data_IF_227425617541
#
_entry.id   IF_227425617541
#
_cell.length_a   1.000
_cell.length_b   1.000
_cell.length_c   1.000
_cell.angle_alpha   90.00
_cell.angle_beta   90.00
_cell.angle_gamma   90.00
#
_symmetry.space_group_name_H-M   'P 1'
#
loop_
_entity.id
_entity.type
_entity.pdbx_description
1 polymer ?
#
# COMPACT_ATOMS: atom_id res chain seq x y z
N UNK A 1 14.18 -21.40 3.47
CA UNK A 1 12.73 -20.58 4.02
C UNK A 1 12.15 -20.35 2.30
N UNK A 2 11.23 -20.32 2.03
CA UNK A 2 10.81 -20.39 0.46
C UNK A 2 10.41 -18.53 0.14
N UNK A 3 10.46 -17.70 -0.69
CA UNK A 3 10.34 -16.63 -0.42
C UNK A 3 9.56 -16.48 -1.37
N UNK A 4 8.81 -15.67 -0.77
CA UNK A 4 6.78 -15.09 -1.49
C UNK A 4 7.01 -13.74 -2.00
N UNK A 5 6.33 -14.20 -3.21
CA UNK A 5 6.23 -12.61 -3.64
C UNK A 5 4.33 -12.37 -3.35
N UNK A 6 3.98 -11.15 -3.38
CA UNK A 6 3.02 -11.10 -3.18
C UNK A 6 2.27 -9.95 -3.83
N UNK A 7 1.00 -10.58 -4.32
CA UNK A 7 0.33 -8.89 -4.87
C UNK A 7 -0.31 -7.68 -3.95
N UNK A 8 0.08 -6.66 -4.30
CA UNK A 8 0.04 -5.07 -3.53
C UNK A 8 -1.44 -4.86 -3.23
N UNK A 9 -2.11 -5.43 -4.70
CA UNK A 9 -4.03 -4.70 -4.23
C UNK A 9 -4.65 -6.49 -3.82
N UNK A 10 -4.52 -6.99 -3.54
CA UNK A 10 -5.34 -8.76 -2.96
C UNK A 10 -4.46 -9.64 -2.20
N UNK A 11 -3.12 -9.47 -1.99
CA UNK A 11 -2.42 -10.39 -1.17
C UNK A 11 -2.62 -11.49 -1.36
N UNK A 12 -2.78 -11.84 -2.98
CA UNK A 12 -2.25 -13.06 -3.63
C UNK A 12 -1.15 -13.37 -3.52
N UNK A 13 -0.68 -14.68 -3.11
CA UNK A 13 1.08 -14.82 -3.02
C UNK A 13 1.39 -16.05 -4.02
N UNK A 14 3.19 -16.08 -4.71
CA UNK A 14 3.33 -17.25 -5.45
C UNK A 14 4.73 -17.18 -5.28
N UNK A 15 5.44 -18.22 -5.87
CA UNK A 15 7.04 -18.45 -5.65
C UNK A 15 7.69 -17.72 -6.57
N UNK A 16 7.08 -17.14 -7.20
CA UNK A 16 7.72 -16.17 -8.24
C UNK A 16 6.31 -15.37 -8.50
N UNK A 17 7.25 -13.71 -9.40
CA UNK A 17 6.13 -13.05 -9.89
C UNK A 17 5.72 -13.13 -11.09
N UNK A 18 6.43 -14.29 -12.30
CA UNK A 18 5.55 -14.49 -13.24
C UNK A 18 4.47 -15.52 -13.15
N UNK A 19 4.64 -16.30 -11.97
CA UNK A 19 3.10 -17.07 -11.35
C UNK A 19 1.99 -16.29 -10.96
N UNK A 20 2.52 -14.93 -10.54
CA UNK A 20 1.68 -14.00 -10.29
C UNK A 20 0.86 -13.41 -11.28
N UNK A 21 1.60 -13.21 -12.43
CA UNK A 21 0.71 -12.86 -13.20
C UNK A 21 -0.28 -13.92 -14.17
N UNK A 22 -0.09 -14.89 -14.27
CA UNK A 22 -0.68 -16.00 -15.01
C UNK A 22 -2.22 -16.04 -14.56
N UNK A 23 -2.90 -15.05 -13.61
CA UNK A 23 -4.38 -14.76 -13.50
C UNK A 23 -4.35 -13.13 -13.47
N UNK A 24 -5.52 -12.47 -13.80
CA UNK A 24 -6.32 -11.22 -13.24
C UNK A 24 -7.08 -11.08 -11.65
N UNK A 25 -6.29 -9.31 -11.56
CA UNK A 25 -6.09 -9.09 -10.29
C UNK A 25 -7.80 -7.78 -10.30
N UNK A 26 -8.87 -8.84 -9.82
CA UNK A 26 -9.94 -7.78 -9.53
C UNK A 26 -9.90 -6.35 -8.93
N UNK A 27 -8.57 -6.64 -8.03
CA UNK A 27 -8.57 -5.31 -7.04
C UNK A 27 -7.54 -4.68 -7.36
N UNK A 28 -6.75 -4.51 -8.58
CA UNK A 28 -6.01 -3.77 -8.99
C UNK A 28 -6.82 -2.86 -9.49
N UNK A 29 -6.64 -1.01 -9.28
CA UNK A 29 -7.10 -0.26 -10.30
C UNK A 29 -6.66 0.55 -11.37
N UNK A 30 -5.46 0.27 -11.31
CA UNK A 30 -4.60 0.29 -12.44
C UNK A 30 -4.52 -0.61 -13.46
N UNK A 31 -5.26 -1.89 -13.99
CA UNK A 31 -4.81 -2.58 -14.59
C UNK A 31 -5.42 -4.17 -13.86
N UNK A 32 -5.58 -5.07 -14.97
CA UNK A 32 -6.73 -6.42 -15.05
C UNK A 32 -5.06 -7.49 -14.52
N UNK A 33 -4.06 -7.19 -14.34
CA UNK A 33 -2.92 -8.18 -13.44
C UNK A 33 -2.86 -8.08 -12.16
N UNK A 34 -2.31 -8.96 -11.56
CA UNK A 34 -1.11 -8.81 -10.59
C UNK A 34 -0.14 -7.74 -10.39
N UNK A 35 -0.05 -6.74 -9.46
CA UNK A 35 1.12 -6.10 -9.27
C UNK A 35 2.21 -6.67 -8.01
N UNK A 36 3.14 -6.77 -7.84
CA UNK A 36 3.99 -7.57 -7.03
C UNK A 36 4.40 -6.31 -5.74
N UNK A 37 4.10 -6.65 -4.57
CA UNK A 37 4.95 -5.77 -3.16
C UNK A 37 6.50 -5.44 -3.58
N UNK A 38 6.66 -4.47 -3.53
CA UNK A 38 8.26 -3.98 -4.16
C UNK A 38 8.84 -3.31 -2.73
N UNK A 39 8.36 -3.71 -1.30
CA UNK A 39 8.60 -3.32 -0.08
C UNK A 39 9.49 -4.47 0.26
N UNK A 40 10.75 -3.88 1.54
CA UNK A 40 10.71 -5.13 2.16
C UNK A 40 10.00 -6.18 3.51
N UNK A 41 10.37 -7.16 3.27
CA UNK A 41 9.60 -7.79 4.14
C UNK A 41 9.56 -7.09 5.71
N UNK A 42 8.70 -7.10 6.34
CA UNK A 42 8.65 -6.71 8.06
C UNK A 42 7.05 -7.07 8.66
N UNK A 43 7.81 -6.92 10.30
CA UNK A 43 6.77 -7.61 11.04
C UNK A 43 5.49 -6.77 11.26
N UNK A 44 5.22 -5.89 10.67
CA UNK A 44 4.02 -5.16 10.57
C UNK A 44 3.94 -4.28 8.97
N UNK A 45 2.77 -4.65 8.34
CA UNK A 45 2.83 -3.67 6.85
C UNK A 45 2.01 -2.89 7.48
N UNK A 46 1.80 -1.23 7.05
CA UNK A 46 1.05 0.35 7.66
C UNK A 46 0.31 0.45 5.64
N UNK A 47 -0.84 0.89 5.74
CA UNK A 47 -1.65 0.91 4.70
C UNK A 47 -1.41 1.75 4.40
N UNK A 48 -0.77 2.65 2.81
CA UNK A 48 -0.35 4.06 2.05
C UNK A 48 -1.40 5.49 2.38
N UNK A 49 -3.15 4.75 2.33
CA UNK A 49 -3.89 5.64 2.42
C UNK A 49 -4.58 6.25 4.06
N UNK A 50 -4.30 5.00 5.24
CA UNK A 50 -4.91 5.21 6.43
C UNK A 50 -3.99 5.00 7.47
N UNK A 51 -2.80 4.51 6.96
CA UNK A 51 -1.30 4.04 7.87
C UNK A 51 -1.94 2.72 9.08
N UNK A 52 -3.23 2.37 8.88
CA UNK A 52 -3.85 1.04 9.09
C UNK A 52 -2.57 -0.19 9.41
N UNK A 53 -2.07 -0.53 10.50
CA UNK A 53 -1.52 -1.33 10.52
C UNK A 53 -1.39 -3.28 10.92
N UNK A 54 -1.24 -3.76 9.82
CA UNK A 54 -1.43 -5.44 10.09
C UNK A 54 0.07 -6.26 9.92
N UNK A 55 -0.29 -7.58 10.38
CA UNK A 55 0.74 -8.76 10.57
C UNK A 55 1.11 -9.34 9.21
N UNK A 56 0.55 -9.01 7.98
CA UNK A 56 0.60 -9.43 6.66
C UNK A 56 0.28 -8.62 5.83
N UNK A 57 0.64 -8.93 4.61
CA UNK A 57 0.25 -8.06 3.37
C UNK A 57 -0.95 -8.53 3.10
N UNK A 58 -1.25 -10.10 3.17
CA UNK A 58 -2.81 -10.76 3.16
C UNK A 58 -3.87 -9.92 3.47
N UNK A 59 -3.39 -10.06 5.08
CA UNK A 59 -4.45 -9.22 6.08
C UNK A 59 -4.78 -8.37 5.55
N UNK A 60 -3.74 -7.13 5.66
CA UNK A 60 -4.24 -5.97 4.98
C UNK A 60 -5.14 -5.80 3.67
N UNK A 61 -4.77 -6.28 2.62
CA UNK A 61 -5.31 -6.38 1.62
C UNK A 61 -7.03 -6.95 1.32
N UNK A 62 -7.42 -7.47 2.18
CA UNK A 62 -8.68 -8.29 2.02
C UNK A 62 -9.80 -7.37 2.85
N UNK A 63 -9.29 -6.19 3.95
CA UNK A 63 -9.63 -5.63 4.26
C UNK A 63 -10.30 -3.97 3.45
N UNK A 64 -11.93 -3.51 3.48
CA UNK A 64 -12.02 -1.82 3.19
C UNK A 64 -11.15 -1.10 3.58
N UNK A 65 -10.80 0.17 3.25
CA UNK A 65 -10.15 1.15 3.25
C UNK A 65 -10.60 1.98 2.45
N UNK A 66 -11.73 2.96 3.54
CA UNK A 66 -12.29 4.41 3.35
C UNK A 66 -11.59 5.28 2.84
N UNK A 67 -10.22 4.86 2.81
CA UNK A 67 -9.42 6.86 2.75
C UNK A 67 -8.62 6.00 1.15
N UNK A 68 -8.72 4.42 0.91
CA UNK A 68 -8.47 4.42 -0.43
C UNK A 68 -9.58 5.13 -1.88
N UNK A 69 -8.44 6.32 -2.25
CA UNK A 69 -9.44 6.90 -3.21
C UNK A 69 -8.78 6.61 -4.77
N UNK A 70 -7.90 5.18 -4.53
CA UNK A 70 -7.74 4.52 -6.27
C UNK A 70 -7.95 3.26 -6.00
N UNK A 71 -8.97 2.24 -5.33
CA UNK A 71 -8.94 1.05 -5.34
C UNK A 71 -9.72 1.10 -3.98
N UNK A 72 -11.16 -0.39 -3.49
CA UNK A 72 -11.67 -0.57 -2.18
C UNK A 72 -10.76 -1.20 -1.02
N UNK A 73 -9.84 -1.72 -1.32
CA UNK A 73 -8.75 -2.12 -0.05
C UNK A 73 -7.81 -1.01 0.56
N UNK A 74 -7.15 -1.90 1.01
CA UNK A 74 -5.84 -1.08 1.97
C UNK A 74 -4.42 -1.58 1.22
N UNK A 75 -4.00 -0.61 0.66
CA UNK A 75 -2.64 -1.03 0.07
C UNK A 75 -1.22 -0.68 0.99
N UNK A 76 -0.66 -1.86 0.44
CA UNK A 76 0.79 -2.03 1.86
C UNK A 76 1.81 -0.92 1.14
N UNK A 77 2.37 0.06 2.36
CA UNK A 77 3.28 0.97 1.73
C UNK A 77 4.60 0.27 1.76
N UNK A 78 5.42 0.72 0.82
CA UNK A 78 6.38 -0.33 0.20
C UNK A 78 7.90 0.68 0.12
N UNK A 79 7.85 1.48 0.78
CA UNK A 79 9.00 2.37 1.39
C UNK A 79 9.87 1.75 2.43
N UNK A 80 10.89 2.24 3.11
CA UNK A 80 11.32 1.76 4.02
C UNK A 80 10.93 2.39 4.99
N UNK A 81 11.48 1.97 6.32
CA UNK A 81 11.01 2.81 7.36
C UNK A 81 11.86 4.06 8.05
N UNK A 82 11.74 4.84 7.86
CA UNK A 82 11.90 6.73 7.90
C UNK A 82 11.70 7.12 9.20
N UNK A 83 12.72 8.34 9.68
CA UNK A 83 12.62 9.45 10.67
C UNK A 83 11.02 9.97 10.67
N UNK A 84 10.94 10.04 9.43
CA UNK A 84 9.60 11.39 8.45
C UNK A 84 9.37 10.40 7.43
N UNK A 85 7.70 10.79 7.26
CA UNK A 85 7.32 10.62 5.74
C UNK A 85 6.80 11.62 5.43
N UNK A 86 7.03 12.11 4.23
CA UNK A 86 6.89 13.18 3.40
C UNK A 86 5.52 12.78 2.43
N UNK A 87 4.58 13.44 2.31
CA UNK A 87 3.59 13.35 1.53
C UNK A 87 4.23 13.51 -0.01
N UNK A 88 3.84 12.80 -1.01
CA UNK A 88 4.58 12.45 -2.33
C UNK A 88 3.27 13.91 -2.98
N UNK A 89 2.47 14.67 -2.62
CA UNK A 89 1.98 15.70 -3.33
C UNK A 89 2.61 16.85 -3.00
N UNK A 90 2.34 17.22 -1.75
CA UNK A 90 2.84 18.39 -1.19
C UNK A 90 4.17 18.68 -0.36
N UNK A 91 4.70 17.63 -0.23
CA UNK A 91 6.17 17.83 0.72
C UNK A 91 6.05 17.33 2.06
N UNK A 92 5.13 17.92 2.75
CA UNK A 92 4.59 18.13 4.44
C UNK A 92 4.65 16.74 4.79
N UNK A 93 5.68 16.61 6.04
CA UNK A 93 6.10 15.52 7.06
C UNK A 93 5.77 15.19 8.41
N UNK A 94 5.44 13.87 8.79
CA UNK A 94 4.81 13.76 9.78
C UNK A 94 6.09 12.13 10.65
N UNK A 95 5.59 12.66 11.59
CA UNK A 95 6.55 11.15 12.20
C UNK A 95 6.09 9.70 12.06
N UNK A 96 4.64 9.73 11.55
CA UNK A 96 4.14 7.82 11.09
C UNK A 96 3.61 8.54 10.33
N UNK A 97 3.69 7.17 9.08
CA UNK A 97 2.51 7.67 8.17
C UNK A 97 0.87 7.64 8.62
N UNK A 98 0.82 6.93 9.59
CA UNK A 98 -0.90 6.91 10.65
C UNK A 98 -1.10 8.66 10.83
N UNK A 99 -0.23 9.43 11.33
CA UNK A 99 -0.62 11.10 11.38
C UNK A 99 -0.50 11.76 10.04
N UNK A 100 0.64 11.10 8.86
CA UNK A 100 0.33 12.07 7.75
C UNK A 100 -0.84 11.91 7.11
N UNK A 101 -1.46 10.23 7.06
CA UNK A 101 -2.66 10.09 6.86
C UNK A 101 -3.74 10.33 6.97
N UNK A 102 -3.74 11.12 8.28
CA UNK A 102 -4.82 11.88 9.03
C UNK A 102 -5.45 12.87 8.83
N UNK A 103 -4.30 13.37 8.30
CA UNK A 103 -4.07 15.53 7.34
C UNK A 103 -5.14 15.47 5.93
N UNK A 104 -5.20 16.53 6.06
CA UNK A 104 -6.11 16.65 4.45
C UNK A 104 -5.08 17.77 3.94
N UNK A 105 -5.02 17.19 2.20
CA UNK A 105 -3.83 17.39 1.62
C UNK A 105 -5.16 17.78 0.63
N UNK A 106 -4.64 19.15 0.48
CA UNK A 106 -5.19 20.41 -0.72
C UNK A 106 -4.58 19.78 -2.13
N UNK A 107 -3.46 19.41 -2.37
CA UNK A 107 -2.44 18.94 -3.16
C UNK A 107 -2.53 17.63 -3.99
N UNK A 108 -3.27 17.17 -3.01
CA UNK A 108 -3.70 15.45 -3.55
C UNK A 108 -4.61 15.78 -5.11
N UNK A 109 -4.45 14.92 -6.14
CA UNK A 109 -5.44 15.29 -7.30
C UNK A 109 -6.57 14.22 -7.02
N UNK A 110 -5.74 13.16 -6.19
CA UNK A 110 -6.82 11.81 -6.24
C UNK A 110 -7.76 11.79 -5.48
N UNK A 111 -7.41 12.17 -4.17
CA UNK A 111 -7.80 12.10 -2.57
C UNK A 111 -7.99 13.36 -2.06
N UNK A 112 -8.48 13.44 -0.13
CA UNK A 112 -8.25 14.34 0.30
C UNK A 112 -7.35 14.25 1.00
N UNK A 113 -6.27 13.29 1.67
CA UNK A 113 -6.06 12.82 2.66
C UNK A 113 -4.12 12.46 2.32
N UNK A 114 -3.39 13.13 2.62
CA UNK A 114 -1.66 13.16 2.61
C UNK A 114 -1.42 11.65 2.01
N UNK A 115 -0.63 11.29 1.02
CA UNK A 115 -0.24 9.84 0.84
C UNK A 115 1.66 10.35 0.54
N UNK A 116 1.91 8.73 1.68
CA UNK A 116 3.55 8.86 1.57
C UNK A 116 3.98 8.90 0.10
N UNK A 117 5.25 9.68 0.29
CA UNK A 117 6.58 8.78 -0.98
C UNK A 117 7.14 7.64 -0.45
N UNK A 118 7.31 6.73 -1.49
CA UNK A 118 8.08 5.70 -1.42
C UNK A 118 9.47 5.91 -0.66
#
# INVERSE_FOLDING_TARGET
MEEKYYCKYCGKSSSSESLLWQCLCHNNPEGKNHVAYEGSKKSKYQCVYCGEEYCSINSLTKVLCEKNTEGKYHVPYEGNEKEMYSCKYCGSSYYTIKELTSELCLRNPKGKFHVPAK
#
